data_IF_440753250464
#
_entry.id   IF_440753250464
#
_cell.length_a   1.000
_cell.length_b   1.000
_cell.length_c   1.000
_cell.angle_alpha   90.00
_cell.angle_beta   90.00
_cell.angle_gamma   90.00
#
_symmetry.space_group_name_H-M   'P 1'
#
loop_
_entity.id
_entity.type
_entity.pdbx_description
1 polymer ?
#
# COMPACT_ATOMS: atom_id res chain seq x y z
N UNK A 1 8.61 -9.57 12.54
CA UNK A 1 9.63 -9.59 11.67
C UNK A 1 10.69 -10.82 11.71
N UNK A 2 11.28 -11.11 12.20
CA UNK A 2 12.71 -12.36 12.59
C UNK A 2 11.72 -13.67 12.26
N UNK A 3 10.87 -13.73 12.96
CA UNK A 3 10.22 -15.13 12.33
C UNK A 3 9.72 -15.49 11.24
N UNK A 4 9.28 -14.60 10.79
CA UNK A 4 8.26 -14.96 9.23
C UNK A 4 8.58 -14.05 8.42
N UNK A 5 9.26 -12.83 8.08
CA UNK A 5 10.38 -11.66 7.17
C UNK A 5 11.23 -12.29 6.41
N UNK A 6 12.07 -13.24 7.25
CA UNK A 6 13.41 -14.07 6.82
C UNK A 6 12.92 -14.76 5.50
N UNK A 7 14.41 -14.81 4.60
CA UNK A 7 14.04 -15.29 3.17
C UNK A 7 14.14 -17.04 3.63
N UNK A 8 14.73 -17.51 4.56
CA UNK A 8 14.77 -18.61 5.32
C UNK A 8 13.82 -18.90 6.43
N UNK A 9 13.07 -17.96 6.91
CA UNK A 9 11.61 -18.11 7.52
C UNK A 9 10.51 -18.88 7.24
N UNK A 10 10.00 -19.67 8.20
CA UNK A 10 8.54 -20.34 7.77
C UNK A 10 7.34 -19.15 6.88
N UNK A 11 7.04 -19.68 5.84
CA UNK A 11 5.86 -18.85 5.10
C UNK A 11 5.25 -19.63 4.00
N UNK A 12 4.05 -19.77 4.03
CA UNK A 12 3.74 -20.23 2.71
C UNK A 12 3.71 -20.09 1.25
N UNK A 13 3.51 -21.03 0.26
CA UNK A 13 3.42 -20.06 -0.96
C UNK A 13 2.80 -18.99 -1.39
N UNK A 14 1.58 -18.90 -0.72
CA UNK A 14 0.67 -18.12 -0.95
C UNK A 14 1.57 -16.58 -0.24
N UNK A 15 2.04 -16.43 1.02
CA UNK A 15 2.58 -15.28 1.85
C UNK A 15 3.92 -15.22 0.87
N UNK A 16 4.62 -16.26 0.28
CA UNK A 16 5.96 -15.67 -0.96
C UNK A 16 5.65 -14.80 -1.98
N UNK A 17 4.24 -15.95 -2.81
CA UNK A 17 3.65 -14.61 -3.94
C UNK A 17 3.14 -13.33 -3.49
N UNK A 18 2.29 -12.84 -2.30
CA UNK A 18 1.68 -12.09 -1.48
C UNK A 18 2.92 -10.79 -1.56
N UNK A 19 4.21 -11.26 -1.02
CA UNK A 19 5.41 -10.45 -0.67
C UNK A 19 6.36 -9.95 -2.12
N UNK A 20 6.05 -11.33 -3.08
CA UNK A 20 6.69 -10.84 -4.40
C UNK A 20 5.34 -9.88 -5.77
N UNK A 21 4.30 -9.70 -5.33
CA UNK A 21 3.53 -9.26 -5.75
C UNK A 21 3.22 -8.06 -5.73
N UNK A 22 3.40 -7.59 -3.91
CA UNK A 22 3.28 -6.18 -3.54
C UNK A 22 5.17 -5.42 -4.19
N UNK A 23 5.66 -6.37 -4.26
CA UNK A 23 7.84 -5.69 -3.84
C UNK A 23 7.70 -4.23 -4.77
N UNK A 24 6.97 -4.03 -6.21
CA UNK A 24 7.46 -2.96 -6.92
C UNK A 24 5.93 -2.17 -6.87
N UNK A 25 5.09 -2.59 -6.16
CA UNK A 25 3.71 -1.45 -6.08
C UNK A 25 4.03 -0.08 -5.40
N UNK A 26 3.29 0.82 -5.16
CA UNK A 26 2.66 1.79 -4.70
C UNK A 26 2.00 2.65 -5.70
N UNK A 27 2.47 3.51 -6.31
CA UNK A 27 1.60 4.46 -7.25
C UNK A 27 1.44 4.23 -8.87
N UNK A 28 2.25 3.58 -8.56
CA UNK A 28 2.09 2.51 -10.10
C UNK A 28 0.24 1.62 -9.57
N UNK A 29 0.47 1.04 -9.00
CA UNK A 29 -0.33 -0.17 -8.61
C UNK A 29 -2.03 0.50 -8.38
N UNK A 30 -1.78 1.91 -7.71
CA UNK A 30 -3.03 2.07 -7.28
C UNK A 30 -3.55 3.01 -8.73
N UNK A 31 -2.88 3.90 -9.24
CA UNK A 31 -3.24 4.10 -10.72
C UNK A 31 -3.73 3.39 -11.83
N UNK A 32 -3.17 2.05 -11.65
CA UNK A 32 -3.86 0.89 -12.74
C UNK A 32 -5.00 0.36 -11.85
N UNK A 33 -5.46 0.27 -10.29
CA UNK A 33 -6.57 -0.16 -9.62
C UNK A 33 -7.53 1.19 -10.15
N UNK A 34 -7.02 2.46 -10.14
CA UNK A 34 -8.21 3.22 -10.27
C UNK A 34 -9.12 3.50 -12.05
N UNK A 35 -7.62 3.21 -12.48
CA UNK A 35 -7.93 3.05 -14.04
C UNK A 35 -8.99 1.56 -14.49
N UNK A 36 -8.67 0.73 -13.69
CA UNK A 36 -9.44 -0.06 -13.85
C UNK A 36 -10.62 -0.18 -13.50
N UNK A 37 -10.85 0.43 -11.96
CA UNK A 37 -12.02 0.96 -11.39
C UNK A 37 -13.08 1.28 -11.78
N UNK A 38 -12.23 2.59 -12.40
CA UNK A 38 -13.07 3.57 -13.47
C UNK A 38 -13.87 2.83 -14.61
N UNK A 39 -13.32 2.17 -15.29
CA UNK A 39 -14.23 1.38 -16.29
C UNK A 39 -15.03 0.23 -15.93
N UNK A 40 -14.71 -0.47 -15.12
CA UNK A 40 -15.58 -1.35 -14.41
C UNK A 40 -16.94 -0.71 -14.11
N UNK A 41 -17.23 0.78 -13.32
CA UNK A 41 -17.69 0.93 -12.77
C UNK A 41 -18.55 2.27 -13.68
N UNK A 42 -17.91 2.32 -14.80
CA UNK A 42 -18.10 3.59 -15.81
C UNK A 42 -18.18 4.55 -15.72
N UNK A 43 -17.41 5.40 -14.86
CA UNK A 43 -17.37 6.69 -14.87
C UNK A 43 -17.02 7.42 -15.89
N UNK A 44 -17.91 8.70 -15.74
CA UNK A 44 -18.00 9.63 -16.19
C UNK A 44 -16.66 9.85 -16.74
N UNK A 45 -15.74 10.81 -17.86
CA UNK A 45 -14.74 11.17 -17.98
C UNK A 45 -13.90 12.14 -17.13
N UNK A 46 -15.04 13.32 -17.08
CA UNK A 46 -14.93 14.34 -15.88
C UNK A 46 -14.37 13.60 -14.50
N UNK A 47 -15.67 12.87 -14.09
CA UNK A 47 -15.28 12.04 -12.37
C UNK A 47 -13.99 11.01 -12.41
N UNK A 48 -13.65 10.86 -13.37
CA UNK A 48 -12.29 9.85 -13.69
C UNK A 48 -11.18 10.47 -13.10
N UNK A 49 -11.24 11.84 -13.99
CA UNK A 49 -10.20 12.82 -14.35
C UNK A 49 -9.89 13.47 -12.95
N UNK A 50 -10.74 14.05 -12.91
CA UNK A 50 -11.13 14.36 -11.25
C UNK A 50 -10.72 13.09 -10.25
N UNK A 51 -10.82 12.08 -9.85
CA UNK A 51 -10.45 11.12 -9.07
C UNK A 51 -8.93 10.71 -9.18
N UNK A 52 -8.68 10.47 -10.62
CA UNK A 52 -7.11 10.27 -11.17
C UNK A 52 -6.18 11.61 -10.83
N UNK A 53 -6.72 12.58 -10.52
CA UNK A 53 -5.94 14.10 -10.56
C UNK A 53 -6.09 13.94 -8.61
N UNK A 54 -7.39 13.59 -7.73
CA UNK A 54 -6.79 13.36 -6.26
C UNK A 54 -6.03 12.59 -6.07
N UNK A 55 -6.06 11.41 -6.46
CA UNK A 55 -5.81 10.08 -6.00
C UNK A 55 -3.94 10.59 -5.97
N UNK A 56 -3.18 11.41 -7.27
CA UNK A 56 -2.13 11.70 -7.31
C UNK A 56 -1.60 12.62 -6.64
N UNK A 57 -2.42 13.73 -6.57
CA UNK A 57 -2.05 14.57 -5.19
C UNK A 57 -1.91 13.84 -3.75
N UNK A 58 -3.08 12.65 -3.68
CA UNK A 58 -2.86 12.14 -2.61
C UNK A 58 -1.54 11.13 -2.38
N UNK A 59 -1.28 10.69 -3.34
CA UNK A 59 0.25 9.81 -3.66
C UNK A 59 1.13 10.82 -3.58
N UNK A 60 1.72 11.63 -4.14
CA UNK A 60 2.90 12.99 -3.96
C UNK A 60 2.90 13.56 -2.66
N UNK A 61 1.68 13.71 -1.80
CA UNK A 61 1.72 14.45 -0.49
C UNK A 61 1.63 13.21 0.32
N UNK A 62 1.35 12.29 0.09
CA UNK A 62 2.01 10.72 1.12
C UNK A 62 3.47 10.45 0.68
N UNK A 63 4.06 10.75 -0.13
CA UNK A 63 5.25 10.25 -0.74
C UNK A 63 6.02 11.56 0.26
N UNK A 64 5.97 13.11 0.06
CA UNK A 64 6.36 13.99 0.78
C UNK A 64 6.62 13.46 2.31
N UNK A 65 5.17 13.34 2.68
CA UNK A 65 5.24 13.41 3.83
C UNK A 65 5.99 11.61 4.53
N UNK A 66 5.91 10.96 4.14
CA UNK A 66 6.49 9.71 4.65
C UNK A 66 8.11 10.09 4.31
N UNK A 67 9.01 10.39 3.25
CA UNK A 67 10.19 10.64 2.76
C UNK A 67 10.39 11.89 3.85
N UNK A 68 10.23 12.81 4.13
CA UNK A 68 10.44 14.01 5.23
C UNK A 68 10.36 12.81 6.55
N UNK A 69 9.72 12.37 7.13
CA UNK A 69 9.64 11.19 8.34
C UNK A 69 11.12 10.43 8.36
N UNK A 70 11.16 10.18 7.03
CA UNK A 70 12.24 8.44 7.34
C UNK A 70 13.68 9.02 6.88
N UNK A 71 13.87 10.72 6.25
CA UNK A 71 15.25 11.33 6.97
C UNK A 71 14.69 12.09 7.90
N UNK A 72 13.80 12.10 8.68
CA UNK A 72 14.63 12.96 10.13
C UNK A 72 14.45 11.47 11.03
N UNK A 73 13.76 10.71 11.13
CA UNK A 73 13.69 8.99 12.10
C UNK A 73 15.30 8.27 11.74
N UNK A 74 15.15 8.83 10.46
CA UNK A 74 16.79 7.63 9.89
C UNK A 74 16.48 6.35 10.42
N UNK A 75 15.31 5.57 10.90
CA UNK A 75 15.47 4.10 11.77
C UNK A 75 16.18 3.22 10.32
N UNK A 76 16.35 2.29 10.59
CA UNK A 76 17.44 0.65 10.39
C UNK A 76 16.16 0.02 10.16
N UNK A 77 16.51 -0.34 8.65
CA UNK A 77 15.99 -2.13 8.53
C UNK A 77 15.86 -3.02 9.15
N UNK A 78 15.06 -3.97 9.55
CA UNK A 78 15.28 -5.13 10.08
C UNK A 78 16.60 -5.77 10.15
N UNK A 79 17.07 -6.08 8.51
CA UNK A 79 18.06 -6.57 8.49
C UNK A 79 19.56 -5.89 9.05
N UNK A 80 19.48 -4.82 8.97
CA UNK A 80 20.33 -4.06 9.59
C UNK A 80 20.28 -4.30 11.55
N UNK A 81 19.61 -4.24 11.65
CA UNK A 81 19.07 -4.09 13.14
C UNK A 81 19.42 -5.42 13.40
N UNK A 82 18.76 -6.40 12.73
CA UNK A 82 19.34 -8.20 13.17
C UNK A 82 20.84 -8.33 13.29
N UNK A 83 21.47 -7.88 12.02
CA UNK A 83 23.06 -7.72 12.08
C UNK A 83 23.45 -6.98 12.86
N UNK A 84 23.43 -5.69 13.63
CA UNK A 84 23.84 -5.20 14.15
C UNK A 84 23.44 -5.44 15.86
N UNK A 85 22.28 -5.80 16.35
CA UNK A 85 22.00 -6.35 17.48
C UNK A 85 22.28 -7.63 18.14
N UNK A 86 22.05 -8.99 16.90
CA UNK A 86 22.11 -9.79 17.14
C UNK A 86 23.36 -10.81 17.82
N UNK A 87 24.43 -9.38 18.28
CA UNK A 87 26.15 -10.11 18.84
C UNK A 87 25.50 -8.69 20.37
N UNK A 88 24.61 -7.78 20.60
CA UNK A 88 24.32 -7.51 21.77
C UNK A 88 23.08 -7.30 22.32
N UNK A 89 22.45 -7.83 21.96
CA UNK A 89 21.10 -7.85 22.33
C UNK A 89 20.66 -9.35 22.59
N UNK A 90 20.45 -10.27 24.01
CA UNK A 90 19.82 -11.23 24.26
C UNK A 90 18.16 -11.36 24.09
N UNK A 91 17.72 -12.11 23.22
CA UNK A 91 15.84 -12.20 22.78
C UNK A 91 15.98 -13.32 22.26
N UNK A 92 14.63 -14.24 22.16
CA UNK A 92 14.92 -15.34 21.66
C UNK A 92 15.04 -15.82 20.60
N UNK A 93 15.01 -14.89 19.68
CA UNK A 93 14.41 -15.04 18.09
C UNK A 93 15.81 -14.46 17.87
N UNK A 94 16.71 -13.71 18.63
CA UNK A 94 18.24 -13.42 17.95
C UNK A 94 19.01 -14.12 18.69
N UNK A 95 19.91 -14.58 17.57
CA UNK A 95 20.90 -15.25 17.96
C UNK A 95 22.38 -14.74 17.78
N UNK A 96 23.06 -14.92 18.18
CA UNK A 96 24.89 -14.06 18.04
C UNK A 96 25.34 -14.66 16.77
N UNK A 97 25.57 -13.87 15.67
CA UNK A 97 26.20 -14.40 14.50
C UNK A 97 24.89 -14.84 13.69
N UNK A 98 23.59 -14.95 13.92
CA UNK A 98 22.22 -14.93 13.02
C UNK A 98 22.61 -14.09 11.89
N UNK A 99 22.92 -15.25 10.77
CA UNK A 99 21.98 -14.17 9.41
C UNK A 99 20.98 -14.21 9.16
N UNK A 100 20.46 -13.01 8.81
CA UNK A 100 19.11 -12.80 8.48
C UNK A 100 19.04 -12.15 7.09
N UNK A 101 18.38 -12.39 6.38
CA UNK A 101 18.01 -11.48 5.08
C UNK A 101 16.57 -11.58 4.86
N UNK A 102 16.16 -10.31 4.68
CA UNK A 102 14.94 -10.19 4.33
C UNK A 102 14.26 -11.15 2.92
N UNK A 103 13.26 -11.58 2.75
CA UNK A 103 12.52 -12.23 2.14
C UNK A 103 12.32 -11.26 0.62
N UNK A 104 12.16 -10.05 0.59
CA UNK A 104 12.04 -9.09 -0.66
C UNK A 104 13.51 -8.36 -0.39
N UNK A 105 14.10 -7.43 -1.40
CA UNK A 105 15.18 -6.64 -1.15
C UNK A 105 14.69 -5.25 -0.41
N UNK A 106 15.75 -5.26 0.41
CA UNK A 106 15.50 -3.81 1.25
C UNK A 106 15.46 -2.47 0.72
N UNK A 107 14.35 -1.78 0.35
CA UNK A 107 14.36 -0.46 0.09
C UNK A 107 15.88 0.25 0.22
N UNK A 108 16.23 1.22 -0.65
CA UNK A 108 17.68 1.65 -0.17
C UNK A 108 17.42 2.98 0.44
N UNK A 109 16.59 3.33 1.37
CA UNK A 109 16.18 4.22 2.33
C UNK A 109 15.59 3.67 3.87
N UNK A 110 15.41 4.68 4.55
CA UNK A 110 15.22 4.57 6.09
C UNK A 110 13.79 3.83 5.94
N UNK A 111 13.56 3.26 7.32
CA UNK A 111 12.33 2.28 7.21
C UNK A 111 10.93 2.65 7.83
N UNK A 112 10.84 3.68 8.60
CA UNK A 112 9.95 4.16 9.36
C UNK A 112 9.78 6.08 8.55
N UNK A 113 7.88 5.91 8.70
CA UNK A 113 7.15 5.07 8.44
C UNK A 113 7.42 4.48 6.90
N UNK A 114 5.93 2.86 6.95
CA UNK A 114 6.21 2.13 5.69
C UNK A 114 5.44 3.02 4.87
N UNK A 115 6.29 3.53 3.55
CA UNK A 115 6.12 4.53 2.83
C UNK A 115 4.50 3.36 1.48
N UNK A 116 4.76 2.09 1.05
CA UNK A 116 3.50 1.37 0.68
C UNK A 116 2.39 1.84 1.11
N UNK A 117 2.12 1.81 3.03
CA UNK A 117 1.24 1.75 3.51
C UNK A 117 0.66 3.35 3.72
N UNK A 118 1.60 3.76 3.72
CA UNK A 118 1.11 5.31 3.59
C UNK A 118 0.35 5.72 2.51
N UNK A 119 1.43 5.51 1.47
CA UNK A 119 0.66 5.75 -0.32
C UNK A 119 -0.30 5.02 -0.25
N UNK A 120 -0.24 3.51 0.17
CA UNK A 120 -1.68 2.61 -0.17
C UNK A 120 -2.69 3.67 0.38
N UNK A 121 -2.90 3.42 1.80
CA UNK A 121 -3.87 4.50 2.85
C UNK A 121 -4.32 5.45 2.10
N UNK A 122 -3.68 6.48 1.96
CA UNK A 122 -4.02 7.86 1.23
C UNK A 122 -4.48 7.34 -0.06
N UNK A 123 -4.41 6.46 -0.99
CA UNK A 123 -5.15 6.25 -2.36
C UNK A 123 -6.60 5.52 -2.11
N UNK A 124 -6.38 4.97 -0.87
CA UNK A 124 -7.43 3.88 -0.22
C UNK A 124 -8.88 5.00 0.11
N UNK A 125 -8.66 6.21 0.78
CA UNK A 125 -9.05 7.39 0.63
C UNK A 125 -9.75 7.48 0.20
N UNK A 126 -9.20 7.87 -0.53
CA UNK A 126 -9.20 8.80 -2.20
C UNK A 126 -9.93 8.30 -2.85
N UNK A 127 -10.17 7.13 -3.53
CA UNK A 127 -10.91 5.81 -3.98
C UNK A 127 -12.21 5.81 -3.65
N UNK A 128 -12.27 5.51 -2.03
CA UNK A 128 -13.66 5.17 -1.11
C UNK A 128 -14.27 6.36 -1.64
N UNK A 129 -13.39 8.03 -1.02
CA UNK A 129 -14.59 8.99 -1.69
C UNK A 129 -15.57 9.20 -2.81
N UNK A 130 -14.79 8.24 -3.44
CA UNK A 130 -15.26 8.30 -5.46
C UNK A 130 -16.37 7.19 -5.37
N UNK A 131 -15.94 6.15 -5.02
CA UNK A 131 -16.58 4.44 -5.35
C UNK A 131 -17.71 4.12 -4.14
N UNK A 132 -17.41 5.53 -2.98
CA UNK A 132 -17.92 4.27 -1.56
C UNK A 132 -17.59 3.31 -1.47
N UNK A 133 -17.92 2.83 0.21
CA UNK A 133 -17.16 1.87 1.03
C UNK A 133 -17.71 0.64 0.30
N UNK A 134 -18.70 0.27 -0.21
CA UNK A 134 -19.42 -0.83 -0.51
C UNK A 134 -18.27 -1.60 -1.49
N UNK A 135 -18.03 -2.80 -1.66
CA UNK A 135 -16.97 -3.70 -1.81
C UNK A 135 -17.14 -4.33 -3.30
N UNK A 136 -16.04 -3.83 -4.05
CA UNK A 136 -16.71 -4.69 -5.89
C UNK A 136 -15.35 -5.26 -5.51
N UNK A 137 -15.35 -6.18 -6.59
CA UNK A 137 -14.25 -6.89 -7.11
C UNK A 137 -13.56 -6.28 -7.45
N UNK A 138 -11.58 -6.52 -7.77
CA UNK A 138 -10.78 -5.97 -8.35
C UNK A 138 -9.59 -7.03 -8.81
N UNK A 139 -8.93 -6.56 -9.87
CA UNK A 139 -7.70 -7.07 -10.25
C UNK A 139 -6.55 -6.77 -10.35
N UNK A 140 -5.95 -6.78 -9.97
CA UNK A 140 -4.25 -6.66 -9.70
C UNK A 140 -3.39 -7.23 -10.59
N UNK A 141 -2.72 -6.58 -11.34
CA UNK A 141 -1.23 -7.44 -11.74
C UNK A 141 0.01 -6.54 -11.54
N UNK A 142 0.52 -7.19 -10.60
CA UNK A 142 1.83 -6.92 -9.95
C UNK A 142 3.27 -7.61 -10.87
N UNK A 143 4.05 -7.33 -10.11
CA UNK A 143 5.48 -7.85 -10.13
C UNK A 143 5.62 -9.56 -10.51
N UNK A 144 6.70 -9.78 -10.99
CA UNK A 144 6.73 -11.37 -11.05
C UNK A 144 5.78 -11.63 -12.17
N UNK A 145 4.98 -10.88 -12.52
CA UNK A 145 3.87 -11.52 -13.61
C UNK A 145 2.66 -12.17 -12.80
N UNK A 146 2.44 -12.22 -11.50
CA UNK A 146 1.43 -12.63 -10.38
C UNK A 146 0.31 -11.81 -10.59
N UNK A 147 -0.74 -12.00 -11.13
CA UNK A 147 -2.05 -11.34 -10.49
C UNK A 147 -2.80 -11.72 -9.42
N UNK A 148 -4.03 -11.17 -8.93
CA UNK A 148 -4.49 -11.32 -7.65
C UNK A 148 -6.10 -10.90 -8.16
N UNK A 149 -7.11 -11.69 -7.74
CA UNK A 149 -8.19 -10.63 -7.67
C UNK A 149 -9.16 -10.56 -6.52
N UNK A 150 -9.45 -10.01 -5.53
CA UNK A 150 -9.55 -8.87 -4.65
C UNK A 150 -11.08 -8.97 -4.45
N UNK A 151 -11.58 -8.58 -3.21
CA UNK A 151 -13.26 -8.61 -3.13
C UNK A 151 -13.14 -6.96 -3.20
N UNK A 152 -12.51 -6.20 -2.67
CA UNK A 152 -12.42 -5.15 -2.29
C UNK A 152 -10.82 -4.33 -2.47
N UNK A 153 -10.66 -3.15 -2.60
CA UNK A 153 -10.03 -1.80 -2.67
C UNK A 153 -9.26 -1.91 -1.22
N UNK A 154 -10.15 -2.05 0.08
CA UNK A 154 -9.76 -2.52 1.34
C UNK A 154 -8.78 -3.60 1.68
N UNK A 155 -8.97 -4.61 0.77
CA UNK A 155 -8.64 -6.20 0.81
C UNK A 155 -7.47 -5.83 0.45
N UNK A 156 -7.45 -5.38 -0.66
CA UNK A 156 -5.91 -4.88 -1.76
C UNK A 156 -5.01 -4.27 -0.79
N UNK A 157 -5.44 -2.82 0.17
CA UNK A 157 -4.45 -2.20 1.01
C UNK A 157 -3.97 -3.34 2.08
N UNK A 158 -5.05 -3.55 2.95
CA UNK A 158 -4.59 -4.91 4.19
C UNK A 158 -3.30 -5.26 3.64
N UNK A 159 -3.28 -6.38 2.37
CA UNK A 159 -2.71 -7.44 1.89
C UNK A 159 -1.40 -6.36 1.46
N UNK A 160 -1.31 -5.21 0.98
CA UNK A 160 -0.34 -4.28 0.82
C UNK A 160 0.80 -3.87 1.87
N UNK A 161 -0.02 -3.43 3.00
CA UNK A 161 0.66 -3.62 4.17
C UNK A 161 1.05 -4.88 5.12
N UNK A 162 0.52 -5.97 4.90
CA UNK A 162 0.88 -6.87 5.43
C UNK A 162 2.23 -7.89 4.63
N UNK A 163 2.11 -7.06 3.41
CA UNK A 163 2.87 -8.07 2.20
C UNK A 163 4.64 -7.45 2.72
N UNK A 164 4.41 -6.26 3.47
CA UNK A 164 5.68 -5.57 3.63
C UNK A 164 6.69 -6.34 4.75
N UNK A 165 5.60 -6.97 6.13
CA UNK A 165 6.16 -8.10 7.26
C UNK A 165 6.46 -8.80 6.61
N UNK A 166 5.29 -9.77 5.72
CA UNK A 166 5.99 -11.01 5.05
C UNK A 166 7.50 -10.33 4.52
N UNK A 167 7.29 -9.74 3.52
CA UNK A 167 8.46 -9.39 2.71
C UNK A 167 10.18 -8.78 4.08
N UNK A 168 9.98 -8.91 5.14
CA UNK A 168 10.53 -8.63 6.10
C UNK A 168 11.47 -7.23 6.00
N UNK A 169 11.13 -6.15 5.30
CA UNK A 169 11.20 -5.07 5.14
C UNK A 169 10.81 -3.90 5.67
N UNK A 170 9.83 -3.96 6.79
CA UNK A 170 9.13 -2.93 7.48
C UNK A 170 8.89 -3.76 9.09
N UNK A 171 8.77 -2.95 9.69
CA UNK A 171 8.23 -3.42 11.50
C UNK A 171 6.76 -3.10 11.04
N UNK A 172 5.76 -3.96 12.25
CA UNK A 172 4.80 -3.66 12.48
C UNK A 172 3.85 -2.72 12.98
N UNK A 173 4.69 -1.72 13.61
CA UNK A 173 4.51 -0.29 14.15
C UNK A 173 4.94 0.73 12.72
N UNK A 174 5.43 0.30 12.37
CA UNK A 174 6.24 1.60 10.87
C UNK A 174 5.13 1.03 9.74
N UNK A 175 4.02 0.44 10.02
CA UNK A 175 3.16 -0.06 8.87
C UNK A 175 1.81 0.59 9.73
N UNK A 176 1.28 0.26 10.70
CA UNK A 176 0.48 0.97 11.68
C UNK A 176 0.47 2.81 11.62
N UNK A 177 1.49 2.81 11.42
CA UNK A 177 1.82 4.77 11.24
C UNK A 177 1.54 5.36 10.08
N UNK A 178 2.20 4.17 9.09
CA UNK A 178 2.25 4.71 7.32
C UNK A 178 0.96 4.49 7.10
N UNK A 179 0.17 3.78 7.46
CA UNK A 179 -1.67 3.39 6.88
C UNK A 179 -2.45 4.60 8.11
N UNK A 180 -2.22 5.26 9.16
CA UNK A 180 -2.63 6.51 9.85
C UNK A 180 -2.07 7.26 9.08
N UNK A 181 -1.17 7.67 9.01
CA UNK A 181 -0.47 8.75 8.23
C UNK A 181 -1.17 9.01 6.90
N UNK A 182 -1.56 7.99 6.51
CA UNK A 182 -2.15 7.68 4.74
C UNK A 182 -3.45 8.04 4.95
N UNK A 183 -4.09 7.75 5.55
CA UNK A 183 -5.57 7.87 5.84
C UNK A 183 -5.54 9.36 5.89
N UNK A 184 -4.94 9.86 7.07
CA UNK A 184 -5.39 11.45 7.03
C UNK A 184 -4.80 12.37 5.99
N UNK A 185 -3.90 12.25 5.08
CA UNK A 185 -3.40 12.71 3.60
C UNK A 185 -4.76 12.38 2.65
N UNK A 186 -5.21 11.19 2.46
CA UNK A 186 -6.14 10.84 1.63
C UNK A 186 -7.15 11.69 1.73
N UNK A 187 -7.69 11.49 3.64
CA UNK A 187 -9.16 12.01 3.56
C UNK A 187 -8.92 13.52 3.50
N UNK A 188 -7.57 14.13 4.16
CA UNK A 188 -7.73 15.74 3.56
C UNK A 188 -7.97 16.39 2.38
N UNK A 189 -7.51 15.41 1.16
CA UNK A 189 -7.07 15.42 -0.22
C UNK A 189 -8.61 15.86 -0.52
N UNK A 190 -9.10 14.45 -0.51
CA UNK A 190 -10.73 13.94 -0.74
C UNK A 190 -11.77 15.02 -0.31
N UNK A 191 -11.23 15.87 1.01
CA UNK A 191 -12.17 17.02 1.40
C UNK A 191 -11.94 18.20 0.44
N UNK A 192 -10.39 18.55 0.50
CA UNK A 192 -10.15 20.03 0.31
C UNK A 192 -9.93 20.25 -1.21
N UNK A 193 -9.25 19.10 -2.01
CA UNK A 193 -9.09 19.13 -3.50
C UNK A 193 -10.52 19.17 -4.56
N UNK A 194 -10.28 20.18 -5.42
CA UNK A 194 -10.86 19.97 -6.50
C UNK A 194 -12.54 19.66 -6.16
N UNK A 195 -12.73 20.78 -5.25
CA UNK A 195 -14.38 20.96 -4.46
C UNK A 195 -14.85 21.03 -5.90
N UNK A 196 -16.77 20.79 -5.63
CA UNK A 196 -18.09 21.69 -6.61
C UNK A 196 -17.31 23.04 -6.04
N UNK A 197 -17.75 23.53 -7.62
CA UNK A 197 -17.65 25.35 -6.53
C UNK A 197 -19.14 26.03 -6.49
N UNK A 198 -19.75 25.22 -6.49
CA UNK A 198 -21.41 25.47 -6.26
C UNK A 198 -21.78 24.64 -4.73
N UNK A 199 -20.71 24.49 -3.83
CA UNK A 199 -20.76 24.41 -2.62
C UNK A 199 -22.01 22.47 -2.33
N UNK A 200 -21.96 21.88 -3.19
CA UNK A 200 -22.74 20.64 -3.02
C UNK A 200 -21.32 20.00 -2.81
N UNK A 201 -21.29 18.27 -2.33
CA UNK A 201 -20.59 17.25 -2.09
C UNK A 201 -20.53 16.76 -3.55
N UNK A 202 -19.23 15.76 -4.13
CA UNK A 202 -19.44 15.59 -5.46
C UNK A 202 -19.87 14.38 -5.06
N UNK A 203 -20.66 13.68 -6.19
CA UNK A 203 -21.56 12.66 -6.03
C UNK A 203 -20.21 11.60 -6.01
N UNK A 204 -20.95 10.65 -5.28
CA UNK A 204 -20.35 9.37 -5.23
C UNK A 204 -20.99 8.12 -6.04
N UNK A 205 -19.98 7.63 -6.86
CA UNK A 205 -20.57 7.02 -8.06
C UNK A 205 -20.27 5.36 -7.43
N UNK A 206 -21.91 4.72 -6.84
CA UNK A 206 -22.10 4.02 -6.90
C UNK A 206 -21.48 2.60 -7.99
N UNK A 207 -20.85 1.81 -7.51
CA UNK A 207 -20.46 0.50 -8.37
C UNK A 207 -21.85 -0.42 -8.41
N UNK A 208 -22.63 -0.32 -9.10
CA UNK A 208 -23.86 -0.99 -8.98
C UNK A 208 -23.86 -1.97 -9.79
N UNK A 209 -23.27 -1.99 -11.06
CA UNK A 209 -23.33 -3.22 -12.05
C UNK A 209 -21.60 -3.37 -12.59
N UNK A 210 -20.93 -4.00 -11.74
CA UNK A 210 -19.25 -4.37 -11.55
C UNK A 210 -19.28 -5.66 -13.10
N UNK A 211 -19.47 -5.46 -14.15
CA UNK A 211 -18.97 -6.71 -15.19
C UNK A 211 -17.50 -7.00 -15.11
N UNK A 212 -17.62 -8.16 -14.23
CA UNK A 212 -16.37 -9.09 -14.43
C UNK A 212 -15.42 -9.22 -15.75
N UNK A 213 -16.42 -9.16 -16.60
CA UNK A 213 -15.86 -9.48 -18.22
C UNK A 213 -14.98 -8.34 -18.45
N UNK A 214 -15.24 -7.12 -18.11
CA UNK A 214 -14.77 -6.10 -18.73
C UNK A 214 -12.95 -6.02 -18.03
N UNK A 215 -12.53 -6.54 -17.09
CA UNK A 215 -11.28 -6.68 -16.16
C UNK A 215 -10.27 -7.28 -17.19
N UNK A 216 -10.70 -7.88 -17.42
CA UNK A 216 -10.13 -9.06 -18.63
C UNK A 216 -9.19 -8.78 -20.57
N UNK A 217 -9.61 -7.51 -20.51
CA UNK A 217 -9.17 -6.72 -21.63
C UNK A 217 -8.26 -6.04 -21.51
#
# INVERSE_FOLDING_TARGET
VVTRGGKDSPATAEEIEIAKLHAGSGSGAWNQLARNSSRACALPLLEETRMLALLNVALSDALIAGFNAKYSYALWRPQTAVEALGTTYSHPDLKAGMEWESRIPAPMHPEYPCQHCTSGSAALEVMTSVFGSAPFPIRFEGAANISKDYDSLQQFAEEESESRLIGGVHYRRSNAVGDMLGYQIGHHVAQTALQPLSGGSAPQQACDGFDSTMVLQ
#
